data_IF_938038168107
#
_entry.id   IF_938038168107
#
_cell.length_a   1.000
_cell.length_b   1.000
_cell.length_c   1.000
_cell.angle_alpha   90.00
_cell.angle_beta   90.00
_cell.angle_gamma   90.00
#
_symmetry.space_group_name_H-M   'P 1'
#
loop_
_entity.id
_entity.type
_entity.pdbx_description
1 polymer ?
#
# COMPACT_ATOMS: atom_id res chain seq x y z
N UNK A 1 -10.46 13.64 -29.50
CA UNK A 1 -10.19 12.95 -28.18
C UNK A 1 -8.35 13.05 -28.36
N UNK A 2 -7.45 13.44 -27.07
CA UNK A 2 -6.27 13.16 -26.96
C UNK A 2 -6.26 11.59 -26.60
N UNK A 3 -4.94 11.07 -27.32
CA UNK A 3 -4.71 9.49 -27.09
C UNK A 3 -4.25 9.07 -25.48
N UNK A 4 -4.57 8.21 -25.02
CA UNK A 4 -4.55 8.30 -23.43
C UNK A 4 -2.42 8.48 -22.89
N UNK A 5 -1.92 8.13 -24.36
CA UNK A 5 -0.34 8.24 -23.90
C UNK A 5 0.00 9.47 -23.82
N UNK A 6 -0.70 10.78 -24.94
CA UNK A 6 -0.48 12.16 -25.08
C UNK A 6 -1.02 12.95 -23.29
N UNK A 7 -2.24 12.17 -23.01
CA UNK A 7 -2.76 12.71 -21.98
C UNK A 7 -1.48 12.68 -20.40
N UNK A 8 -1.30 11.00 -20.30
CA UNK A 8 -0.18 11.47 -19.60
C UNK A 8 1.26 12.55 -19.24
N UNK A 9 1.65 12.50 -20.60
CA UNK A 9 2.61 13.16 -20.90
C UNK A 9 2.27 14.56 -20.63
N UNK A 10 1.11 15.17 -20.82
CA UNK A 10 1.06 16.73 -20.59
C UNK A 10 0.78 16.61 -19.05
N UNK A 11 -0.37 15.67 -18.43
CA UNK A 11 -0.55 15.85 -17.25
C UNK A 11 1.11 15.78 -15.99
N UNK A 12 1.85 14.48 -16.81
CA UNK A 12 3.38 14.95 -16.19
C UNK A 12 4.11 16.09 -16.38
N UNK A 13 3.73 16.22 -17.02
CA UNK A 13 4.36 18.23 -17.67
C UNK A 13 3.60 19.09 -16.72
N UNK A 14 2.71 19.24 -16.44
CA UNK A 14 2.07 20.21 -15.78
C UNK A 14 2.03 19.96 -14.40
N UNK A 15 2.77 19.05 -13.82
CA UNK A 15 2.74 18.92 -12.73
C UNK A 15 1.27 18.05 -11.68
N UNK A 16 0.69 17.50 -12.94
CA UNK A 16 -0.43 16.99 -12.20
C UNK A 16 -0.33 15.23 -11.78
N UNK A 17 -0.46 14.63 -11.10
CA UNK A 17 -0.48 13.95 -10.72
C UNK A 17 -1.52 12.86 -11.57
N UNK A 18 -1.83 11.75 -11.93
CA UNK A 18 -3.08 10.67 -12.61
C UNK A 18 -2.88 9.63 -12.29
N UNK A 19 -2.55 9.53 -11.41
CA UNK A 19 -2.87 8.18 -10.16
C UNK A 19 -4.18 7.18 -10.74
N UNK A 20 -4.07 6.64 -10.97
CA UNK A 20 -5.64 5.55 -11.41
C UNK A 20 -5.77 5.06 -9.83
N UNK A 21 -5.68 4.98 -8.63
CA UNK A 21 -6.14 3.98 -7.77
C UNK A 21 -5.07 2.72 -7.79
N UNK A 22 -4.30 2.73 -8.71
CA UNK A 22 -3.09 1.41 -8.39
C UNK A 22 -2.23 0.98 -7.72
N UNK A 23 -2.04 0.31 -6.71
CA UNK A 23 -0.93 0.19 -6.04
C UNK A 23 0.17 0.89 -6.59
N UNK A 24 1.08 1.73 -5.71
CA UNK A 24 2.17 2.29 -6.33
C UNK A 24 3.51 2.08 -5.36
N UNK A 25 4.57 1.97 -5.64
CA UNK A 25 5.17 2.52 -4.78
C UNK A 25 6.08 4.01 -4.85
N UNK A 26 6.07 5.03 -4.12
CA UNK A 26 6.28 6.04 -4.15
C UNK A 26 7.54 6.72 -4.02
N UNK A 27 8.33 5.91 -2.58
CA UNK A 27 9.00 5.85 -2.42
C UNK A 27 9.82 4.80 -1.67
N UNK A 28 11.25 4.84 -1.50
CA UNK A 28 12.13 3.71 -1.42
C UNK A 28 13.36 3.86 -1.00
N UNK A 29 14.03 3.64 0.07
CA UNK A 29 14.77 3.90 1.29
C UNK A 29 15.66 2.60 1.85
N UNK A 30 16.75 2.60 2.54
CA UNK A 30 17.61 1.28 2.89
C UNK A 30 17.93 2.01 4.17
N UNK A 31 17.14 1.59 5.31
CA UNK A 31 17.75 1.98 6.84
C UNK A 31 18.35 0.64 7.31
N UNK A 32 19.66 0.99 8.14
CA UNK A 32 19.76 0.04 9.20
C UNK A 32 19.83 -1.53 8.28
N UNK A 33 20.03 -1.76 7.30
CA UNK A 33 19.73 -2.94 6.02
C UNK A 33 18.70 -3.37 5.78
N UNK A 34 17.29 -2.77 6.39
CA UNK A 34 15.96 -2.89 6.08
C UNK A 34 15.77 -2.63 4.83
N UNK A 35 14.71 -2.75 3.92
CA UNK A 35 14.05 -2.05 2.82
C UNK A 35 12.91 -1.33 3.64
N UNK A 36 12.82 -0.08 3.57
CA UNK A 36 11.36 0.69 3.56
C UNK A 36 11.04 0.87 2.78
N UNK A 37 9.51 0.89 2.11
CA UNK A 37 8.89 1.22 1.33
C UNK A 37 7.72 1.90 1.43
N UNK A 38 7.83 3.00 0.81
CA UNK A 38 6.71 3.92 0.95
C UNK A 38 5.16 3.09 -0.30
N UNK A 39 4.00 2.64 -0.36
CA UNK A 39 3.49 2.62 -1.12
C UNK A 39 2.22 3.23 -0.71
N UNK A 40 1.48 3.97 -1.97
CA UNK A 40 0.66 4.45 -2.36
C UNK A 40 -0.89 3.38 -2.90
N UNK A 41 -1.95 3.27 -1.93
CA UNK A 41 -2.80 2.23 -2.38
C UNK A 41 -4.01 3.29 -1.95
N UNK A 42 -4.77 2.15 -2.74
CA UNK A 42 -6.73 2.80 -2.82
C UNK A 42 -7.36 1.98 -1.84
N UNK A 43 -8.18 2.07 -0.77
CA UNK A 43 -8.89 1.42 0.17
C UNK A 43 -10.46 1.58 -0.90
N UNK A 44 -11.12 3.09 0.61
CA UNK A 44 -12.45 3.14 -0.38
C UNK A 44 -11.27 4.78 -0.41
N UNK A 45 -10.63 5.47 0.08
CA UNK A 45 -9.85 6.29 -0.28
C UNK A 45 -8.57 5.83 -0.19
N UNK A 46 -7.81 7.13 -0.68
CA UNK A 46 -6.29 6.76 -0.27
C UNK A 46 -6.03 6.96 0.46
N UNK A 47 -4.91 5.66 0.54
CA UNK A 47 -3.90 5.44 1.69
C UNK A 47 -2.53 5.60 1.25
N UNK A 48 -1.24 6.01 2.16
CA UNK A 48 0.16 5.93 2.05
C UNK A 48 0.43 4.58 3.25
N UNK A 49 1.07 3.48 2.75
CA UNK A 49 1.36 2.79 3.53
C UNK A 49 2.56 2.43 3.54
N UNK A 50 3.57 3.01 5.14
CA UNK A 50 4.88 2.63 4.73
C UNK A 50 5.05 0.73 4.98
N UNK A 51 6.11 -0.07 4.06
CA UNK A 51 6.39 -1.09 4.28
C UNK A 51 7.82 -1.42 4.70
N UNK A 52 8.57 -1.87 5.58
CA UNK A 52 9.61 -2.13 6.23
C UNK A 52 9.75 -3.77 6.16
N UNK A 53 10.45 -4.02 5.44
CA UNK A 53 11.12 -5.75 4.56
C UNK A 53 11.96 -5.64 5.37
N UNK A 54 12.76 -6.73 6.20
CA UNK A 54 14.13 -7.13 6.16
C UNK A 54 15.08 -7.70 4.57
N UNK A 55 16.06 -7.92 5.10
CA UNK A 55 16.85 -8.14 3.62
C UNK A 55 16.65 -9.49 2.77
N UNK A 56 16.20 -10.36 3.67
CA UNK A 56 14.94 -11.33 3.24
C UNK A 56 14.28 -11.52 2.69
N UNK A 57 13.90 -10.04 2.13
CA UNK A 57 11.89 -9.40 2.15
C UNK A 57 10.81 -10.04 3.30
N UNK A 58 11.11 -10.37 4.34
CA UNK A 58 10.53 -10.20 5.33
C UNK A 58 9.21 -9.81 5.58
N UNK A 59 8.09 -9.29 6.24
CA UNK A 59 7.45 -8.51 6.63
C UNK A 59 8.15 -8.18 8.22
N UNK A 60 8.47 -6.69 8.67
CA UNK A 60 8.94 -6.71 9.69
C UNK A 60 8.17 -5.62 10.59
N UNK A 61 7.37 -4.73 9.76
CA UNK A 61 6.59 -3.40 10.29
C UNK A 61 5.59 -2.93 8.82
N UNK A 62 4.81 -2.46 9.49
CA UNK A 62 3.45 -1.88 8.37
C UNK A 62 2.69 -0.76 9.02
N UNK A 63 3.20 0.18 8.25
CA UNK A 63 2.77 1.87 9.31
C UNK A 63 1.47 2.47 8.21
N UNK A 64 0.77 3.11 8.67
CA UNK A 64 0.04 3.76 7.91
C UNK A 64 0.41 4.98 8.44
N UNK A 65 0.64 5.29 7.26
CA UNK A 65 1.03 7.12 7.36
C UNK A 65 0.35 8.10 7.40
N UNK A 66 -0.74 7.88 6.23
CA UNK A 66 -2.36 8.78 5.66
C UNK A 66 -3.08 7.89 4.76
N UNK A 67 -4.86 8.22 6.05
CA UNK A 67 -5.49 7.91 5.35
C UNK A 67 -6.49 9.03 5.76
N UNK A 68 -7.69 8.24 4.76
CA UNK A 68 -9.20 9.28 5.12
C UNK A 68 -10.50 8.18 5.17
N UNK A 69 -9.87 6.84 5.76
CA UNK A 69 -10.87 5.84 5.80
C UNK A 69 -11.91 6.00 6.74
N UNK A 70 -13.16 5.84 6.89
CA UNK A 70 -14.82 6.03 7.50
C UNK A 70 -14.57 5.40 8.58
N UNK A 71 -15.00 5.94 9.75
CA UNK A 71 -14.96 5.08 11.12
C UNK A 71 -15.93 4.10 11.22
N UNK A 72 -15.78 3.26 11.97
CA UNK A 72 -16.56 2.07 12.02
C UNK A 72 -16.31 0.85 10.66
N UNK A 73 -15.63 1.11 9.84
CA UNK A 73 -14.88 0.45 8.52
C UNK A 73 -13.24 0.28 8.33
N UNK A 74 -13.13 0.85 7.37
CA UNK A 74 -12.09 0.78 7.64
C UNK A 74 -11.17 1.36 8.32
N UNK A 75 -11.31 2.52 8.43
CA UNK A 75 -10.33 3.09 9.87
C UNK A 75 -10.13 1.83 11.33
N UNK A 76 -11.54 1.14 11.10
CA UNK A 76 -11.34 0.24 12.71
C UNK A 76 -10.63 -0.62 12.10
N UNK A 77 -10.42 -1.00 10.16
CA UNK A 77 -9.25 -1.87 10.35
C UNK A 77 -8.02 -1.33 10.77
N UNK A 78 -7.48 -0.64 10.22
CA UNK A 78 -6.24 0.29 10.70
C UNK A 78 -5.88 0.73 11.66
N UNK A 79 -6.56 1.02 12.85
CA UNK A 79 -6.48 1.24 14.10
C UNK A 79 -6.39 0.21 15.38
N UNK A 80 -7.42 -1.26 14.98
CA UNK A 80 -7.17 -2.60 15.06
C UNK A 80 -5.87 -3.42 14.97
N UNK A 81 -6.51 -5.02 15.03
CA UNK A 81 -5.30 -5.61 15.46
C UNK A 81 -5.49 -6.09 14.04
N UNK A 82 -5.54 -5.56 13.14
CA UNK A 82 -5.47 -6.39 12.02
C UNK A 82 -3.84 -5.97 11.05
N UNK A 83 -3.55 -5.00 11.64
CA UNK A 83 -2.09 -4.66 11.38
C UNK A 83 -0.94 -5.87 11.58
N UNK A 84 -1.52 -5.88 13.08
CA UNK A 84 -0.59 -7.06 13.42
C UNK A 84 -0.36 -8.28 13.21
N UNK A 85 -1.74 -8.92 12.56
CA UNK A 85 -1.98 -10.21 12.47
C UNK A 85 -0.97 -10.38 10.78
N UNK A 86 -1.51 -9.12 9.69
CA UNK A 86 -0.75 -9.11 9.18
C UNK A 86 0.95 -9.29 8.88
N UNK A 87 1.45 -8.69 10.03
CA UNK A 87 2.89 -9.36 10.55
C UNK A 87 2.54 -9.81 10.77
N UNK A 88 2.37 -10.45 11.45
CA UNK A 88 2.27 -11.87 12.14
C UNK A 88 2.13 -13.37 11.03
N UNK A 89 1.54 -13.23 9.83
CA UNK A 89 1.07 -14.04 9.32
C UNK A 89 2.15 -14.95 8.13
N UNK A 90 1.89 -16.15 8.61
CA UNK A 90 3.31 -17.15 7.70
C UNK A 90 2.58 -16.81 6.03
N UNK A 91 1.47 -16.41 5.68
CA UNK A 91 1.04 -16.65 4.25
C UNK A 91 0.01 -15.44 3.59
N UNK A 92 0.08 -14.76 3.30
CA UNK A 92 -0.27 -13.03 2.98
C UNK A 92 -1.97 -13.69 2.51
N UNK A 93 -2.08 -14.89 1.60
CA UNK A 93 -3.08 -15.00 0.55
C UNK A 93 -4.65 -15.91 1.61
N UNK A 94 -3.77 -15.97 2.76
CA UNK A 94 -5.10 -17.03 4.20
C UNK A 94 -5.38 -16.29 5.04
N UNK A 95 -4.64 -14.19 4.85
CA UNK A 95 -5.11 -13.63 6.41
C UNK A 95 -6.41 -13.47 5.66
N UNK A 96 -7.33 -13.20 6.96
CA UNK A 96 -8.53 -12.83 7.04
C UNK A 96 -8.83 -11.41 6.31
N UNK A 97 -9.66 -11.52 5.56
CA UNK A 97 -10.74 -10.15 5.23
C UNK A 97 -11.57 -9.89 5.88
N UNK A 98 -11.56 -8.75 6.73
CA UNK A 98 -12.55 -8.29 7.29
C UNK A 98 -14.04 -8.23 6.67
N UNK A 99 -15.50 -8.32 6.87
CA UNK A 99 -16.13 -8.37 6.41
C UNK A 99 -16.89 -6.34 6.51
N UNK A 100 -17.19 -5.84 5.97
CA UNK A 100 -17.47 -4.75 5.45
C UNK A 100 -16.61 -3.44 5.84
N UNK A 101 -15.57 -4.06 5.24
CA UNK A 101 -13.84 -3.19 5.28
C UNK A 101 -12.53 -4.20 4.20
N UNK A 102 -13.81 -4.41 3.39
CA UNK A 102 -13.34 -5.62 2.29
C UNK A 102 -11.96 -4.85 1.46
N UNK A 103 -12.24 -3.61 0.88
CA UNK A 103 -11.71 -3.03 -0.16
C UNK A 103 -9.86 -2.53 0.60
N UNK A 104 -10.39 -1.59 1.89
CA UNK A 104 -9.13 -1.62 2.66
C UNK A 104 -8.25 -2.82 3.35
N UNK A 105 -8.49 -3.89 3.67
CA UNK A 105 -8.19 -4.89 3.93
C UNK A 105 -7.17 -5.46 3.11
N UNK A 106 -7.98 -5.55 1.89
CA UNK A 106 -7.10 -6.09 0.23
C UNK A 106 -5.90 -5.35 0.21
N UNK A 107 -6.61 -4.03 0.38
CA UNK A 107 -5.49 -2.78 -0.37
C UNK A 107 -4.04 -2.91 0.53
N UNK A 108 -4.51 -2.59 1.63
CA UNK A 108 -2.82 -3.26 2.77
C UNK A 108 -2.63 -4.38 2.61
N UNK A 109 -2.87 -5.98 2.08
CA UNK A 109 -2.13 -6.99 1.49
C UNK A 109 -1.30 -6.15 0.12
N UNK A 110 -2.38 -5.62 -0.59
CA UNK A 110 -1.83 -5.26 -1.92
C UNK A 110 -0.59 -4.10 -2.00
N UNK A 111 -0.58 -3.34 -0.48
CA UNK A 111 1.02 -3.02 -0.54
C UNK A 111 2.00 -3.68 -0.31
N UNK A 112 1.86 -4.68 0.93
CA UNK A 112 2.47 -5.16 1.08
C UNK A 112 3.66 -6.27 0.06
N UNK A 113 2.28 -6.73 -0.46
CA UNK A 113 2.56 -7.49 -2.10
C UNK A 113 3.67 -6.60 -3.37
N UNK A 114 3.43 -5.74 -3.12
CA UNK A 114 3.82 -4.37 -3.93
C UNK A 114 5.47 -4.11 -3.63
N UNK A 115 5.56 -4.05 -2.35
CA UNK A 115 6.94 -3.86 -1.44
C UNK A 115 7.78 -4.95 -2.09
N UNK A 116 7.13 -6.48 -1.86
CA UNK A 116 7.98 -7.30 -2.40
C UNK A 116 8.04 -7.41 -4.02
N UNK A 117 7.53 -7.15 -4.70
CA UNK A 117 7.60 -7.60 -5.95
C UNK A 117 8.56 -6.29 -6.29
N UNK A 118 8.65 -4.61 -5.58
CA UNK A 118 9.74 -4.07 -6.23
C UNK A 118 10.71 -4.27 -5.98
N UNK A 119 11.09 -5.38 -4.85
CA UNK A 119 12.37 -5.91 -4.66
C UNK A 119 12.61 -7.31 -5.47
N UNK A 120 11.66 -7.39 -6.38
CA UNK A 120 12.24 -8.21 -7.27
C UNK A 120 12.78 -8.30 -8.89
N UNK A 121 11.74 -6.74 -9.01
CA UNK A 121 12.23 -6.03 -10.03
C UNK A 121 13.21 -5.80 -10.51
#
# INVERSE_FOLDING_TARGET
MFEPKMIKIVAKAAGIDLWNGEPTVVDAKVENSNHIITVRIMGYHEMLIEVELSTEKELINLTVLEHTETAGFGKDVIEGDYISQLISADDLDQVQIIAGSTKTSNALVDAIKTAIQYLND
#
